data_IF_549499234419
#
_entry.id   IF_549499234419
#
_cell.length_a   1.000
_cell.length_b   1.000
_cell.length_c   1.000
_cell.angle_alpha   90.00
_cell.angle_beta   90.00
_cell.angle_gamma   90.00
#
_symmetry.space_group_name_H-M   'P 1'
#
loop_
_entity.id
_entity.type
_entity.pdbx_description
1 polymer ?
#
# COMPACT_ATOMS: atom_id res chain seq x y z
N UNK A 1 -17.56 66.19 54.96
CA UNK A 1 -17.67 66.99 54.21
C UNK A 1 -16.58 66.83 53.26
N UNK A 2 -16.78 66.47 52.42
CA UNK A 2 -16.15 66.76 50.92
C UNK A 2 -16.87 65.83 49.72
N UNK A 3 -17.42 66.60 49.47
CA UNK A 3 -18.10 66.80 47.67
C UNK A 3 -17.29 65.74 46.39
N UNK A 4 -18.70 65.25 45.85
CA UNK A 4 -18.40 64.56 44.27
C UNK A 4 -16.99 65.43 43.27
N UNK A 5 -16.68 65.08 42.96
CA UNK A 5 -15.94 65.41 41.58
C UNK A 5 -16.17 64.20 40.62
N UNK A 6 -16.92 64.56 39.47
CA UNK A 6 -17.08 63.54 38.02
C UNK A 6 -15.93 64.22 37.39
N UNK A 7 -15.30 63.23 36.49
CA UNK A 7 -15.09 63.44 35.65
C UNK A 7 -15.22 61.95 34.22
N UNK A 8 -14.98 62.73 32.67
CA UNK A 8 -15.78 62.28 32.46
C UNK A 8 -15.23 61.00 31.32
N UNK A 9 -15.84 59.98 30.20
CA UNK A 9 -15.52 59.10 29.75
C UNK A 9 -15.25 59.46 28.31
N UNK A 10 -13.67 58.57 28.25
CA UNK A 10 -13.43 58.68 27.02
C UNK A 10 -13.58 57.33 26.19
N UNK A 11 -14.16 57.09 25.55
CA UNK A 11 -14.35 55.54 24.32
C UNK A 11 -13.18 55.55 23.52
N UNK A 12 -12.39 54.32 24.21
CA UNK A 12 -11.19 53.97 23.18
C UNK A 12 -12.03 52.82 22.74
N UNK A 13 -12.29 52.88 21.20
CA UNK A 13 -12.68 51.74 20.31
C UNK A 13 -11.42 50.72 20.09
N UNK A 14 -11.25 49.36 20.89
CA UNK A 14 -10.35 48.79 20.42
C UNK A 14 -10.79 47.57 19.46
N UNK A 15 -10.19 47.52 18.20
CA UNK A 15 -10.43 46.92 17.25
C UNK A 15 -9.42 45.27 17.62
N UNK A 16 -10.42 44.49 17.65
CA UNK A 16 -9.87 43.29 18.01
C UNK A 16 -9.39 42.31 16.76
N UNK A 17 -8.74 42.02 16.47
CA UNK A 17 -8.15 41.54 15.56
C UNK A 17 -8.16 40.26 15.73
N UNK A 18 -9.25 39.32 15.55
CA UNK A 18 -9.38 38.23 15.30
C UNK A 18 -7.88 37.32 14.46
N UNK A 19 -7.09 37.21 15.32
CA UNK A 19 -6.01 36.49 14.47
C UNK A 19 -6.21 34.72 14.80
N UNK A 20 -6.95 34.09 13.89
CA UNK A 20 -7.19 33.06 13.36
C UNK A 20 -5.85 32.20 13.60
N UNK A 21 -5.56 31.74 14.51
CA UNK A 21 -4.46 30.93 15.20
C UNK A 21 -4.91 29.32 14.91
N UNK A 22 -5.46 29.22 13.69
CA UNK A 22 -5.69 27.88 12.73
C UNK A 22 -4.33 27.09 12.62
N UNK A 23 -4.41 26.40 13.65
CA UNK A 23 -2.47 25.31 13.26
C UNK A 23 -2.89 24.97 11.87
N UNK A 24 -2.41 24.95 11.07
CA UNK A 24 -1.59 24.64 9.76
C UNK A 24 -1.37 23.26 10.00
N UNK A 25 -2.41 22.08 10.41
CA UNK A 25 -2.27 20.55 10.06
C UNK A 25 -1.75 20.48 8.90
N UNK A 26 -0.55 20.26 8.03
CA UNK A 26 -0.22 20.20 7.10
C UNK A 26 -1.00 18.71 6.98
N UNK A 27 -2.05 18.33 6.14
CA UNK A 27 -2.90 17.27 5.47
C UNK A 27 -2.00 16.91 4.62
N UNK A 28 -0.81 15.86 4.61
CA UNK A 28 -0.27 15.30 3.88
C UNK A 28 -1.06 14.95 2.52
N UNK A 29 -1.01 15.70 1.34
CA UNK A 29 -1.72 15.44 -0.01
C UNK A 29 -1.32 14.34 -0.36
N UNK A 30 -2.38 13.33 -0.24
CA UNK A 30 -2.47 12.09 -0.37
C UNK A 30 -2.47 12.12 -2.25
N UNK A 31 -1.85 11.68 -3.31
CA UNK A 31 -2.49 11.40 -4.11
C UNK A 31 -3.94 10.48 -4.53
N UNK A 32 -5.15 11.07 -4.37
CA UNK A 32 -6.25 10.46 -4.53
C UNK A 32 -5.89 9.50 -5.33
N UNK A 33 -6.42 8.14 -5.05
CA UNK A 33 -6.59 6.87 -6.05
C UNK A 33 -7.85 7.40 -7.05
N UNK A 34 -7.61 7.06 -8.33
CA UNK A 34 -8.89 7.14 -9.09
C UNK A 34 -8.82 5.86 -9.89
N UNK A 35 -10.37 5.69 -10.19
CA UNK A 35 -10.73 4.97 -11.22
C UNK A 35 -10.03 4.22 -12.33
N UNK A 36 -9.30 5.45 -13.14
CA UNK A 36 -8.55 5.54 -14.21
C UNK A 36 -6.97 4.28 -13.37
N UNK A 37 -6.25 4.90 -12.26
CA UNK A 37 -5.21 4.83 -11.74
C UNK A 37 -5.30 3.12 -11.33
N UNK A 38 -6.68 2.99 -10.74
CA UNK A 38 -7.10 1.29 -10.85
C UNK A 38 -6.74 0.34 -11.96
N UNK A 39 -7.54 1.03 -13.12
CA UNK A 39 -7.77 0.42 -14.44
C UNK A 39 -6.22 -0.18 -14.72
N UNK A 40 -5.42 1.32 -14.66
CA UNK A 40 -4.12 0.97 -15.71
C UNK A 40 -3.17 0.24 -14.71
N UNK A 41 -3.29 -0.06 -13.32
CA UNK A 41 -2.53 -0.88 -12.57
C UNK A 41 -2.89 -2.20 -12.94
N UNK A 42 -3.67 -2.57 -13.81
CA UNK A 42 -4.00 -4.23 -14.09
C UNK A 42 -3.67 -4.13 -15.79
N UNK A 43 -3.53 -2.83 -16.25
CA UNK A 43 -3.41 -3.15 -17.95
C UNK A 43 -2.18 -2.46 -18.49
N UNK A 44 -1.39 -1.55 -17.63
CA UNK A 44 0.05 -1.11 -18.06
C UNK A 44 1.05 -2.19 -17.75
N UNK A 45 2.28 -1.79 -18.55
CA UNK A 45 3.36 -2.65 -18.34
C UNK A 45 3.85 -2.41 -16.98
N UNK A 46 5.03 -3.06 -15.82
CA UNK A 46 5.85 -2.52 -15.12
C UNK A 46 6.41 -0.94 -15.30
N UNK A 47 6.37 0.08 -14.56
CA UNK A 47 7.25 0.65 -14.42
C UNK A 47 8.90 0.87 -15.09
N UNK A 48 9.39 0.02 -14.14
CA UNK A 48 10.53 -0.50 -14.56
C UNK A 48 10.95 -1.96 -14.65
N UNK A 49 12.05 -2.41 -14.77
CA UNK A 49 12.41 -4.28 -14.53
C UNK A 49 12.60 -4.82 -13.15
N UNK A 50 11.95 -5.41 -12.98
CA UNK A 50 12.39 -6.56 -11.51
C UNK A 50 13.73 -6.76 -11.11
N UNK A 51 14.60 -6.71 -10.36
CA UNK A 51 15.97 -7.00 -10.69
C UNK A 51 15.99 -8.14 -9.83
N UNK A 52 16.88 -9.18 -9.99
CA UNK A 52 16.57 -10.46 -10.26
C UNK A 52 15.35 -11.48 -10.06
N UNK A 53 14.36 -10.55 -10.65
CA UNK A 53 13.35 -11.87 -11.09
C UNK A 53 13.71 -12.15 -12.37
N UNK A 54 13.57 -13.67 -12.95
CA UNK A 54 14.04 -14.25 -14.48
C UNK A 54 12.61 -13.71 -15.07
N UNK A 55 13.01 -13.60 -16.42
CA UNK A 55 11.82 -12.88 -17.91
C UNK A 55 10.77 -14.05 -17.68
N UNK A 56 11.02 -15.38 -17.03
CA UNK A 56 10.01 -16.39 -17.62
C UNK A 56 8.81 -16.30 -17.05
N UNK A 57 9.06 -15.92 -15.58
CA UNK A 57 7.91 -15.46 -15.20
C UNK A 57 6.98 -14.64 -15.75
N UNK A 58 5.66 -14.62 -15.52
CA UNK A 58 4.68 -14.09 -16.81
C UNK A 58 4.27 -12.85 -16.06
N UNK A 59 4.48 -13.03 -14.70
CA UNK A 59 4.31 -11.26 -14.23
C UNK A 59 5.30 -10.30 -13.70
N UNK A 60 6.60 -10.81 -14.45
CA UNK A 60 7.90 -10.47 -14.33
C UNK A 60 7.88 -8.75 -15.53
N UNK A 61 7.34 -8.36 -16.30
CA UNK A 61 7.08 -7.05 -17.26
C UNK A 61 5.44 -6.47 -16.98
N UNK A 62 4.66 -7.82 -16.22
CA UNK A 62 2.79 -7.04 -16.64
C UNK A 62 2.25 -7.07 -15.52
N UNK A 63 1.49 -6.68 -14.97
CA UNK A 63 0.41 -6.96 -13.84
C UNK A 63 0.22 -8.46 -14.78
N UNK A 64 -0.85 -9.64 -13.63
CA UNK A 64 -1.63 -10.62 -14.06
C UNK A 64 -2.61 -11.19 -13.28
N UNK A 65 -4.03 -11.53 -14.18
CA UNK A 65 -4.64 -12.42 -13.03
C UNK A 65 -4.33 -13.38 -13.24
N UNK A 66 -4.22 -14.63 -11.52
CA UNK A 66 -3.79 -15.95 -11.31
C UNK A 66 -5.32 -16.60 -11.28
N UNK A 67 -5.97 -16.81 -10.05
CA UNK A 67 -6.72 -17.85 -10.02
C UNK A 67 -8.21 -16.71 -10.27
N UNK A 68 -8.06 -15.27 -10.04
CA UNK A 68 -8.86 -14.10 -9.96
C UNK A 68 -10.47 -14.30 -9.22
N UNK A 69 -11.25 -14.93 -9.49
CA UNK A 69 -12.97 -14.53 -8.43
C UNK A 69 -12.25 -16.19 -8.24
N UNK A 70 -12.26 -17.19 -9.06
CA UNK A 70 -12.29 -18.60 -9.02
C UNK A 70 -11.67 -19.34 -7.82
N UNK A 71 -11.36 -19.11 -6.39
CA UNK A 71 -10.60 -19.96 -5.58
C UNK A 71 -10.99 -21.42 -5.69
N UNK A 72 -10.45 -22.36 -5.29
CA UNK A 72 -11.17 -24.18 -5.27
C UNK A 72 -11.85 -23.67 -3.86
N UNK A 73 -13.21 -24.37 -3.84
CA UNK A 73 -14.73 -24.24 -3.05
C UNK A 73 -14.58 -24.90 -1.64
N UNK A 74 -13.21 -25.55 -1.69
CA UNK A 74 -12.58 -26.06 -0.02
C UNK A 74 -11.70 -24.86 0.31
N UNK A 75 -11.31 -23.78 -0.51
CA UNK A 75 -10.32 -22.73 0.01
C UNK A 75 -10.56 -21.71 1.14
N UNK A 76 -10.54 -21.65 2.08
CA UNK A 76 -11.63 -20.87 2.98
C UNK A 76 -10.50 -19.55 4.07
N UNK A 77 -9.22 -19.12 3.30
CA UNK A 77 -8.57 -18.12 3.39
C UNK A 77 -7.79 -17.28 2.63
N UNK A 78 -7.78 -16.08 2.69
CA UNK A 78 -7.01 -15.41 1.44
C UNK A 78 -6.15 -14.32 2.50
N UNK A 79 -5.08 -13.98 1.89
CA UNK A 79 -4.35 -12.83 2.76
C UNK A 79 -3.64 -11.81 1.37
N UNK A 80 -3.81 -10.33 1.51
CA UNK A 80 -3.27 -9.20 0.34
C UNK A 80 -1.71 -9.51 0.51
N UNK A 81 -1.09 -9.44 0.19
CA UNK A 81 0.30 -8.76 0.59
C UNK A 81 0.79 -8.05 -0.48
N UNK A 82 2.09 -7.29 -0.56
CA UNK A 82 3.15 -6.49 -1.61
C UNK A 82 4.11 -6.90 -1.29
N UNK A 83 5.13 -6.45 -2.28
CA UNK A 83 6.35 -6.71 -3.10
C UNK A 83 7.14 -5.80 -3.58
N UNK A 84 8.81 -5.37 -2.50
CA UNK A 84 9.57 -4.19 -3.62
C UNK A 84 10.36 -4.12 -3.89
N UNK A 85 10.37 -4.74 -5.37
CA UNK A 85 11.97 -4.31 -5.78
C UNK A 85 12.64 -3.23 -6.17
N UNK A 86 13.90 -3.01 -6.13
CA UNK A 86 14.39 -2.10 -6.96
C UNK A 86 14.69 -2.22 -8.80
N UNK A 87 15.03 -1.66 -9.23
CA UNK A 87 14.97 -1.25 -10.88
C UNK A 87 16.74 -2.08 -11.01
N UNK A 88 16.83 -2.61 -12.33
CA UNK A 88 17.73 -3.56 -12.92
C UNK A 88 19.09 -2.02 -12.95
N UNK A 89 18.60 -0.72 -12.82
CA UNK A 89 19.35 0.44 -12.94
C UNK A 89 20.41 0.70 -11.73
N UNK A 90 21.33 1.21 -11.62
CA UNK A 90 22.23 1.72 -10.35
C UNK A 90 21.55 2.26 -9.99
N UNK A 91 21.61 2.10 -8.60
CA UNK A 91 20.80 2.88 -7.32
C UNK A 91 22.40 3.34 -6.22
N UNK A 92 22.27 4.49 -5.99
CA UNK A 92 23.31 5.15 -4.62
C UNK A 92 22.78 5.60 -3.83
N UNK A 93 20.82 5.71 -3.72
CA UNK A 93 20.50 5.57 -2.33
C UNK A 93 20.76 5.08 -0.89
N UNK A 94 21.31 5.89 -0.35
CA UNK A 94 21.29 5.08 0.95
C UNK A 94 21.13 5.61 1.96
N UNK A 95 20.16 6.96 2.03
CA UNK A 95 19.17 7.38 2.96
C UNK A 95 17.93 7.15 2.76
N UNK A 96 17.36 6.27 1.98
CA UNK A 96 16.10 6.01 1.71
C UNK A 96 15.26 4.86 2.50
N UNK A 97 14.25 5.22 3.11
CA UNK A 97 13.38 3.90 3.59
C UNK A 97 12.53 4.20 2.79
N UNK A 98 11.38 2.94 2.00
CA UNK A 98 10.23 2.62 1.94
C UNK A 98 9.39 2.65 3.02
N UNK A 99 8.03 3.82 3.09
CA UNK A 99 6.90 3.58 4.11
C UNK A 99 5.90 3.14 3.43
N UNK A 100 4.88 2.46 4.50
CA UNK A 100 4.00 1.77 3.67
C UNK A 100 3.20 1.63 4.93
N UNK A 101 1.27 1.62 4.72
CA UNK A 101 0.00 1.51 5.27
C UNK A 101 -0.57 1.80 4.74
N UNK A 102 -1.58 1.45 5.18
CA UNK A 102 -3.10 1.12 4.77
C UNK A 102 -3.59 0.09 3.67
N UNK A 103 -2.99 -1.17 4.21
CA UNK A 103 -3.17 -2.29 3.75
C UNK A 103 -4.51 -2.70 3.56
N UNK A 104 -5.15 -2.96 2.56
CA UNK A 104 -6.43 -3.20 2.21
C UNK A 104 -7.20 -4.63 1.31
N UNK A 105 -7.78 -5.13 1.22
CA UNK A 105 -8.31 -6.25 0.63
C UNK A 105 -9.93 -6.22 0.80
N UNK A 106 -10.86 -6.20 -0.79
CA UNK A 106 -12.12 -6.49 -0.56
C UNK A 106 -12.89 -7.24 -1.37
N UNK A 107 -13.42 -7.88 -1.89
CA UNK A 107 -14.37 -8.00 -2.67
C UNK A 107 -15.86 -7.85 -3.11
N UNK A 108 -15.76 -8.03 -4.15
CA UNK A 108 -17.26 -7.92 -4.83
C UNK A 108 -18.29 -8.98 -4.53
N UNK A 109 -19.30 -8.81 -4.24
CA UNK A 109 -20.12 -10.27 -3.91
C UNK A 109 -21.17 -10.53 -4.82
N UNK A 110 -21.76 -10.92 -4.74
CA UNK A 110 -22.90 -11.97 -5.64
C UNK A 110 -24.34 -10.89 -5.62
N UNK A 111 -24.04 -9.57 -4.76
CA UNK A 111 -25.07 -8.71 -4.87
C UNK A 111 -24.63 -7.53 -5.68
N UNK A 112 -23.24 -7.66 -5.80
CA UNK A 112 -22.12 -6.16 -6.22
C UNK A 112 -22.56 -5.41 -5.13
N UNK A 113 -21.92 -5.48 -4.16
CA UNK A 113 -21.44 -5.21 -2.84
C UNK A 113 -20.47 -5.26 -2.68
N UNK A 114 -19.27 -4.29 -2.33
CA UNK A 114 -18.06 -4.88 -1.81
C UNK A 114 -17.76 -5.34 -0.24
N UNK A 115 -17.40 -6.10 0.29
CA UNK A 115 -17.51 -5.93 1.31
C UNK A 115 -15.40 -6.15 1.74
N UNK A 116 -15.60 -5.73 2.62
CA UNK A 116 -14.07 -5.62 3.51
C UNK A 116 -13.66 -6.91 4.05
N UNK A 117 -12.49 -7.28 3.34
CA UNK A 117 -11.48 -8.65 3.57
C UNK A 117 -10.73 -8.17 5.12
N UNK A 118 -9.97 -7.40 4.91
CA UNK A 118 -9.26 -6.23 5.98
C UNK A 118 -9.04 -5.20 5.06
N UNK A 119 -8.59 -4.43 6.56
CA UNK A 119 -7.76 -2.96 6.57
C UNK A 119 -6.88 -3.01 7.44
N UNK A 120 -5.19 -2.50 7.17
CA UNK A 120 -4.48 -2.63 8.23
C UNK A 120 -3.61 -1.52 8.20
N UNK A 121 -2.82 -1.19 9.17
CA UNK A 121 -1.27 -0.58 8.86
C UNK A 121 0.03 -1.38 9.81
N UNK A 122 -0.97 -2.61 10.62
CA UNK A 122 -0.12 -3.57 11.27
C UNK A 122 0.63 -4.06 9.96
N UNK A 123 1.76 -4.12 9.53
CA UNK A 123 1.95 -4.71 8.26
C UNK A 123 3.53 -5.47 9.00
N UNK A 124 3.73 -6.54 8.86
CA UNK A 124 4.87 -7.41 8.77
C UNK A 124 5.33 -7.60 7.40
N UNK A 125 7.01 -8.00 7.48
CA UNK A 125 7.16 -8.83 5.78
C UNK A 125 8.67 -8.95 6.20
N UNK A 126 9.24 -9.66 5.41
CA UNK A 126 10.62 -10.07 5.41
C UNK A 126 11.48 -10.18 4.03
N UNK A 127 12.99 -10.22 3.83
CA UNK A 127 13.59 -9.70 2.57
C UNK A 127 13.70 -10.87 1.85
N UNK A 128 12.82 -11.62 1.27
CA UNK A 128 13.05 -12.71 0.13
C UNK A 128 14.24 -12.48 -0.63
N UNK A 129 14.80 -13.62 -1.53
CA UNK A 129 15.25 -13.85 -2.51
C UNK A 129 14.65 -13.26 -3.90
N UNK A 130 14.90 -12.49 -4.32
CA UNK A 130 14.58 -11.53 -5.56
C UNK A 130 13.43 -13.07 -6.60
N UNK A 131 13.61 -13.75 -6.79
CA UNK A 131 13.44 -14.84 -7.23
C UNK A 131 12.50 -15.77 -6.92
N UNK A 132 12.43 -15.22 -5.37
CA UNK A 132 11.79 -16.77 -4.83
C UNK A 132 11.77 -18.02 -4.21
N UNK A 133 12.88 -18.62 -4.74
CA UNK A 133 13.42 -19.61 -4.62
C UNK A 133 13.27 -20.09 -3.34
N UNK A 134 13.21 -21.45 -3.23
CA UNK A 134 12.80 -22.08 -2.30
C UNK A 134 12.15 -21.20 -0.94
N UNK A 135 11.62 -20.40 -1.24
CA UNK A 135 10.81 -19.82 -0.03
C UNK A 135 11.84 -18.99 0.73
N UNK A 136 13.57 -18.71 0.77
CA UNK A 136 14.54 -18.37 1.28
C UNK A 136 14.46 -17.36 1.30
N UNK A 137 14.34 -16.39 2.99
CA UNK A 137 13.96 -15.06 3.17
C UNK A 137 14.84 -14.91 4.82
N UNK A 138 15.17 -13.51 5.18
CA UNK A 138 15.66 -13.08 6.13
C UNK A 138 15.05 -11.90 6.41
N UNK A 139 14.89 -11.66 7.79
CA UNK A 139 14.47 -10.90 8.53
C UNK A 139 15.01 -9.05 8.09
N UNK A 140 13.92 -8.56 7.69
CA UNK A 140 13.74 -6.77 7.39
C UNK A 140 14.15 -5.99 8.33
N UNK A 141 14.63 -5.01 8.25
CA UNK A 141 15.12 -3.92 9.00
C UNK A 141 13.60 -2.97 8.69
N UNK A 142 12.65 -3.31 9.64
CA UNK A 142 11.46 -2.68 9.53
C UNK A 142 11.32 -2.15 11.17
N UNK A 143 10.89 -0.50 11.09
CA UNK A 143 10.45 0.33 11.79
C UNK A 143 8.35 0.80 12.04
N UNK A 144 8.37 0.71 12.85
CA UNK A 144 6.50 1.27 13.04
C UNK A 144 6.93 2.89 13.28
N UNK A 145 5.75 3.26 11.97
CA UNK A 145 6.05 4.49 12.18
C UNK A 145 5.08 5.50 12.59
N UNK A 146 4.82 6.63 13.27
CA UNK A 146 3.80 7.14 14.39
C UNK A 146 2.82 7.85 13.88
N UNK A 147 3.01 7.84 12.16
CA UNK A 147 1.82 8.36 11.08
C UNK A 147 0.87 7.14 10.80
N UNK A 148 1.22 6.21 11.44
CA UNK A 148 0.33 4.84 11.19
C UNK A 148 1.52 3.76 9.95
N UNK A 149 1.49 2.36 10.05
CA UNK A 149 2.29 2.10 9.14
C UNK A 149 3.69 1.16 9.24
N UNK A 150 4.36 1.14 8.66
CA UNK A 150 5.72 1.12 8.86
C UNK A 150 6.53 1.63 7.90
N UNK A 151 8.30 1.76 8.16
CA UNK A 151 8.90 1.84 6.91
C UNK A 151 9.90 0.67 7.14
N UNK A 152 10.93 0.29 5.89
CA UNK A 152 12.15 -0.72 6.09
C UNK A 152 12.78 -0.12 4.96
N UNK A 153 14.05 -0.58 5.83
CA UNK A 153 15.12 -0.46 4.86
C UNK A 153 15.32 -1.11 3.72
N UNK A 154 15.40 -1.16 2.33
CA UNK A 154 15.86 -2.00 1.37
C UNK A 154 17.17 -2.49 1.37
N UNK A 155 17.29 -3.95 0.95
CA UNK A 155 18.17 -4.63 0.66
C UNK A 155 18.60 -5.62 -0.71
N UNK A 156 19.48 -4.63 -1.13
CA UNK A 156 19.94 -5.21 -2.44
C UNK A 156 20.57 -6.96 -2.21
N UNK A 157 19.94 -7.43 -3.46
CA UNK A 157 19.19 -9.18 -3.81
C UNK A 157 18.51 -9.67 -2.96
N UNK A 158 17.75 -8.95 -2.85
CA UNK A 158 16.10 -9.64 -1.82
C UNK A 158 15.49 -8.28 -2.64
N UNK A 159 13.90 -8.88 -2.44
CA UNK A 159 12.42 -8.06 -2.51
C UNK A 159 12.29 -8.22 -1.21
N UNK A 160 11.78 -6.81 -1.10
CA UNK A 160 10.76 -7.08 0.50
C UNK A 160 9.23 -7.23 0.53
N UNK A 161 8.58 -8.74 0.66
CA UNK A 161 6.99 -9.17 0.52
C UNK A 161 6.86 -8.80 1.90
N UNK A 162 5.82 -8.56 2.02
CA UNK A 162 5.21 -7.83 3.31
C UNK A 162 3.30 -7.96 3.10
N UNK A 163 2.94 -8.33 4.38
CA UNK A 163 1.10 -8.83 4.55
C UNK A 163 0.85 -8.09 5.81
N UNK A 164 -0.01 -8.46 6.39
CA UNK A 164 -1.34 -7.89 7.51
C UNK A 164 0.10 -8.76 9.26
N UNK A 165 0.04 -8.05 9.57
CA UNK A 165 0.54 -8.86 10.83
C UNK A 165 -0.28 -10.02 11.53
N UNK A 166 -1.49 -9.70 11.27
CA UNK A 166 -2.32 -10.66 12.05
C UNK A 166 -2.54 -11.67 11.00
N UNK A 167 -1.86 -11.95 9.67
CA UNK A 167 -2.18 -13.15 8.59
C UNK A 167 -3.23 -13.11 8.15
N UNK A 168 -3.66 -14.07 7.84
CA UNK A 168 -4.87 -14.23 6.68
C UNK A 168 -6.16 -13.68 7.18
N UNK A 169 -7.29 -13.59 6.27
CA UNK A 169 -8.48 -13.37 6.81
C UNK A 169 -9.36 -14.64 6.22
N UNK A 170 -11.00 -14.67 6.80
CA UNK A 170 -11.93 -16.20 6.17
C UNK A 170 -12.52 -15.33 5.08
N UNK A 171 -12.64 -16.42 4.15
CA UNK A 171 -13.56 -16.08 2.97
C UNK A 171 -14.43 -17.02 2.99
N UNK A 172 -15.19 -16.65 2.18
CA UNK A 172 -16.88 -17.74 0.99
C UNK A 172 -15.60 -17.56 -0.29
N UNK A 173 -15.17 -18.80 -0.86
CA UNK A 173 -15.10 -19.19 -2.04
C UNK A 173 -15.69 -18.63 -2.76
N UNK A 174 -17.24 -19.50 -3.14
CA UNK A 174 -18.39 -19.47 -3.73
C UNK A 174 -18.64 -18.00 -3.60
N UNK A 175 -18.14 -16.77 -3.30
CA UNK A 175 -19.60 -15.05 -3.52
C UNK A 175 -18.17 -14.21 -3.83
N UNK A 176 -17.37 -14.87 -4.53
CA UNK A 176 -16.61 -13.61 -5.16
C UNK A 176 -16.42 -13.55 -6.37
N UNK A 177 -16.68 -12.45 -6.56
CA UNK A 177 -17.28 -11.67 -7.72
C UNK A 177 -16.31 -10.59 -8.48
N UNK A 178 -15.48 -10.25 -7.89
CA UNK A 178 -14.31 -9.44 -8.22
C UNK A 178 -13.81 -9.15 -6.84
N UNK A 179 -12.20 -8.53 -6.53
CA UNK A 179 -11.14 -8.57 -5.98
C UNK A 179 -10.42 -7.08 -6.36
N UNK A 180 -10.38 -6.60 -5.02
CA UNK A 180 -9.52 -5.48 -5.12
C UNK A 180 -8.75 -5.03 -3.81
N UNK A 181 -7.22 -5.18 -3.86
CA UNK A 181 -6.35 -4.86 -3.16
C UNK A 181 -5.61 -3.54 -3.57
N UNK A 182 -5.33 -2.90 -2.26
CA UNK A 182 -4.46 -1.25 -2.26
C UNK A 182 -3.59 -1.41 -1.25
N UNK A 183 -2.84 -0.56 -1.24
CA UNK A 183 -1.61 -0.26 -0.58
C UNK A 183 -1.30 1.36 -0.82
N UNK A 184 -0.86 2.55 0.46
CA UNK A 184 0.28 3.54 0.50
C UNK A 184 1.51 3.37 0.51
N UNK A 185 2.15 3.71 -0.15
CA UNK A 185 3.18 3.86 0.10
C UNK A 185 3.99 5.11 -0.17
N UNK A 186 5.60 5.97 0.18
CA UNK A 186 6.26 6.34 -0.54
C UNK A 186 7.51 6.70 -0.35
N UNK A 187 8.62 7.88 -0.25
CA UNK A 187 10.14 7.02 0.04
C UNK A 187 10.14 8.31 1.49
N UNK A 188 10.79 8.01 2.38
CA UNK A 188 11.53 9.07 3.74
C UNK A 188 12.74 8.59 3.37
N UNK A 189 12.99 9.70 4.23
CA UNK A 189 14.26 9.51 5.17
C UNK A 189 14.57 8.51 6.02
N UNK A 190 15.99 7.18 6.04
CA UNK A 190 16.17 6.98 7.62
C UNK A 190 17.42 7.95 8.18
N UNK A 191 17.38 8.78 7.92
CA UNK A 191 18.21 9.57 8.66
C UNK A 191 17.46 11.25 8.41
N UNK A 192 16.99 12.27 8.77
CA UNK A 192 16.63 13.10 8.58
C UNK A 192 17.61 14.26 8.66
N UNK A 193 18.70 14.45 9.03
CA UNK A 193 20.19 15.26 9.33
C UNK A 193 21.10 14.29 8.06
N UNK A 194 20.84 13.26 7.47
CA UNK A 194 21.52 13.04 6.10
C UNK A 194 21.18 13.58 4.80
N UNK A 195 21.83 13.78 4.09
CA UNK A 195 21.61 14.18 2.49
C UNK A 195 20.37 13.36 1.81
N UNK A 196 19.34 13.83 1.45
CA UNK A 196 17.73 13.71 0.84
C UNK A 196 18.35 12.64 -0.54
N UNK A 197 18.59 11.57 -0.66
CA UNK A 197 18.93 10.77 -2.00
C UNK A 197 18.00 10.20 -2.62
N UNK A 198 16.73 10.56 -1.72
CA UNK A 198 15.17 9.88 -2.60
C UNK A 198 15.06 10.07 -3.91
N UNK A 199 15.54 10.88 -4.75
CA UNK A 199 15.15 10.95 -6.16
C UNK A 199 15.94 10.05 -7.06
N UNK A 200 16.93 9.26 -6.16
CA UNK A 200 18.21 8.49 -6.54
C UNK A 200 18.05 6.61 -6.23
N UNK A 201 16.84 6.99 -5.59
CA UNK A 201 16.21 5.27 -4.90
C UNK A 201 15.37 5.13 -6.61
N UNK A 202 15.04 3.59 -7.06
CA UNK A 202 14.84 2.79 -8.19
C UNK A 202 13.82 2.06 -7.39
N UNK A 203 13.05 2.08 -6.49
CA UNK A 203 12.34 1.25 -5.62
C UNK A 203 10.92 1.38 -6.57
N UNK A 204 10.19 0.02 -6.71
CA UNK A 204 9.27 -0.49 -7.52
C UNK A 204 8.39 -1.15 -6.37
N UNK A 205 6.95 -0.50 -6.45
CA UNK A 205 5.78 -1.39 -5.51
C UNK A 205 4.69 -1.88 -6.27
N UNK A 206 4.58 -3.15 -5.96
CA UNK A 206 2.94 -3.99 -6.32
C UNK A 206 2.19 -4.48 -5.29
N UNK A 207 0.98 -5.04 -5.47
CA UNK A 207 0.41 -5.12 -4.65
C UNK A 207 -0.04 -6.55 -5.32
N UNK A 208 -1.00 -7.85 -4.53
CA UNK A 208 -1.54 -9.34 -4.67
C UNK A 208 -1.79 -9.46 -3.53
N UNK A 209 -2.47 -10.83 -3.84
CA UNK A 209 -2.97 -11.35 -2.87
C UNK A 209 -2.85 -13.03 -3.29
N UNK A 210 -3.31 -13.82 -2.20
CA UNK A 210 -3.06 -15.62 -2.35
C UNK A 210 -4.44 -15.57 -1.44
N UNK A 211 -5.15 -16.53 -2.44
CA UNK A 211 -6.01 -17.90 -1.77
C UNK A 211 -5.12 -18.79 -0.99
N UNK A 212 -5.69 -19.45 0.04
CA UNK A 212 -5.32 -20.28 1.05
C UNK A 212 -6.12 -21.45 1.50
N UNK A 213 -6.19 -23.21 1.29
CA UNK A 213 -6.92 -23.38 1.78
C UNK A 213 -7.60 -23.32 3.68
N UNK A 214 -6.62 -22.69 4.56
CA UNK A 214 -7.55 -21.73 5.42
C UNK A 214 -6.26 -21.22 6.21
N UNK A 215 -6.71 -20.51 7.56
CA UNK A 215 -5.83 -19.78 8.05
C UNK A 215 -4.43 -20.21 8.44
N UNK A 216 -4.24 -21.25 8.78
CA UNK A 216 -2.79 -21.78 9.55
C UNK A 216 -2.37 -22.57 8.68
N UNK A 217 -2.78 -23.38 7.71
CA UNK A 217 -1.64 -24.45 6.50
C UNK A 217 -0.40 -23.76 6.47
N UNK A 218 0.99 -24.02 6.50
CA UNK A 218 1.94 -23.80 5.72
C UNK A 218 2.24 -23.63 4.36
N UNK A 219 2.83 -22.89 3.86
CA UNK A 219 3.31 -22.63 2.45
C UNK A 219 4.19 -24.43 2.20
N UNK A 220 3.70 -24.85 0.86
CA UNK A 220 3.62 -26.33 0.43
C UNK A 220 3.83 -26.77 -1.13
N UNK A 221 4.84 -25.31 -1.51
CA UNK A 221 4.92 -25.41 -2.67
C UNK A 221 3.57 -25.45 -3.64
N UNK A 222 2.97 -24.37 -3.25
CA UNK A 222 1.65 -23.98 -3.82
C UNK A 222 0.36 -24.64 -4.02
N UNK A 223 0.68 -26.04 -3.26
CA UNK A 223 -0.47 -27.03 -3.29
C UNK A 223 -1.35 -26.55 -2.06
N UNK A 224 -1.16 -25.78 -1.48
CA UNK A 224 -2.02 -24.78 0.11
C UNK A 224 -2.40 -23.48 -0.26
N UNK A 225 -1.29 -22.72 -1.56
CA UNK A 225 -1.43 -21.37 -1.83
C UNK A 225 -1.86 -21.42 -3.22
N UNK A 226 -2.30 -19.84 -3.71
CA UNK A 226 -2.88 -20.01 -5.12
C UNK A 226 -3.09 -18.48 -5.22
N UNK A 227 -2.40 -17.55 -6.33
CA UNK A 227 -2.25 -16.16 -6.44
C UNK A 227 -3.76 -16.00 -7.02
N UNK A 228 -4.19 -14.74 -6.18
CA UNK A 228 -5.54 -14.03 -6.97
C UNK A 228 -4.85 -13.57 -7.98
N UNK A 229 -4.08 -12.52 -8.08
CA UNK A 229 -3.62 -11.50 -9.17
C UNK A 229 -2.27 -11.04 -8.72
N UNK A 230 -1.70 -10.20 -9.50
CA UNK A 230 -0.40 -9.41 -9.45
C UNK A 230 -0.75 -7.83 -10.23
N UNK A 231 -0.70 -7.10 -9.24
CA UNK A 231 -0.64 -5.66 -9.90
C UNK A 231 0.62 -5.10 -10.45
N UNK A 232 0.63 -4.22 -11.16
CA UNK A 232 1.32 -3.16 -11.87
C UNK A 232 2.29 -2.80 -10.70
N UNK A 233 3.73 -3.19 -11.07
CA UNK A 233 5.04 -2.43 -9.99
C UNK A 233 5.54 -1.03 -10.57
N UNK A 234 5.15 -0.23 -9.67
CA UNK A 234 5.27 1.38 -10.21
C UNK A 234 6.19 2.04 -8.98
N UNK A 235 6.88 3.01 -9.69
CA UNK A 235 8.30 3.74 -8.87
C UNK A 235 7.53 4.22 -7.37
N UNK A 236 8.03 4.34 -6.33
CA UNK A 236 7.64 5.18 -5.49
C UNK A 236 8.73 6.26 -5.70
N UNK A 237 8.47 7.16 -4.74
CA UNK A 237 8.77 8.86 -4.68
C UNK A 237 8.62 9.07 -3.49
N UNK A 238 9.00 10.52 -3.53
CA UNK A 238 8.33 11.39 -2.30
C UNK A 238 7.09 11.24 -1.87
N UNK A 239 6.09 11.52 -2.62
CA UNK A 239 4.87 11.82 -2.42
C UNK A 239 4.50 10.11 -1.78
N UNK A 240 2.81 10.30 -1.21
CA UNK A 240 2.28 9.08 -1.23
C UNK A 240 1.58 8.93 -2.39
N UNK A 241 1.54 7.31 -2.81
CA UNK A 241 1.33 7.25 -3.83
C UNK A 241 0.06 5.72 -3.74
N UNK A 242 -0.96 5.23 -4.31
CA UNK A 242 -1.61 4.19 -3.96
C UNK A 242 -1.23 3.55 -5.25
N UNK A 243 -1.17 1.85 -5.30
CA UNK A 243 -0.79 0.63 -5.88
C UNK A 243 -2.11 -0.23 -5.50
N UNK A 244 -2.74 -0.44 -6.59
CA UNK A 244 -3.72 -1.40 -6.59
C UNK A 244 -3.38 -2.46 -7.48
N UNK A 245 -4.44 -3.71 -6.95
CA UNK A 245 -4.47 -4.65 -7.97
C UNK A 245 -6.46 -4.96 -8.22
N UNK A 246 -6.88 -5.49 -9.22
CA UNK A 246 -8.20 -5.71 -9.07
C UNK A 246 -8.32 -7.14 -10.12
N UNK A 247 -9.14 -7.79 -10.12
CA UNK A 247 -9.94 -9.08 -10.87
C UNK A 247 -11.19 -8.36 -11.74
N UNK A 248 -11.28 -7.35 -11.70
CA UNK A 248 -12.97 -6.72 -12.34
C UNK A 248 -12.31 -6.87 -13.75
N UNK A 249 -13.49 -6.55 -14.65
CA UNK A 249 -13.04 -6.33 -16.14
C UNK A 249 -13.74 -4.95 -16.28
N UNK A 250 -13.04 -4.35 -17.05
CA UNK A 250 -13.21 -2.91 -17.02
C UNK A 250 -14.71 -2.35 -17.07
N UNK A 251 -15.70 -3.35 -17.60
CA UNK A 251 -17.65 -2.74 -17.31
C UNK A 251 -17.83 -3.22 -16.23
N UNK A 252 -17.36 -4.01 -15.49
CA UNK A 252 -17.21 -3.91 -14.05
C UNK A 252 -16.54 -2.95 -12.79
N UNK A 253 -15.48 -2.97 -13.60
CA UNK A 253 -14.91 -1.70 -12.63
C UNK A 253 -15.51 -0.93 -12.65
N UNK A 254 -15.98 0.34 -13.94
CA UNK A 254 -17.18 1.27 -14.14
C UNK A 254 -18.21 1.40 -13.25
N UNK A 255 -18.85 0.05 -13.58
CA UNK A 255 -20.18 0.29 -12.90
C UNK A 255 -20.35 -0.46 -11.11
N UNK A 256 -19.22 -1.24 -10.77
CA UNK A 256 -18.96 -1.28 -9.09
C UNK A 256 -17.33 -1.08 -8.77
N UNK A 257 -17.27 0.28 -8.64
CA UNK A 257 -16.25 0.72 -8.99
C UNK A 257 -16.02 0.58 -6.92
N UNK A 258 -14.50 0.25 -6.70
CA UNK A 258 -14.02 -0.09 -5.32
C UNK A 258 -14.50 1.13 -4.36
N UNK A 259 -14.11 0.72 -2.96
CA UNK A 259 -14.03 1.90 -1.70
C UNK A 259 -12.69 2.27 -1.77
N UNK A 260 -12.07 3.78 -3.32
CA UNK A 260 -11.11 4.08 -2.98
C UNK A 260 -10.74 5.54 -2.98
N UNK A 261 -12.12 5.93 -2.52
CA UNK A 261 -12.22 7.33 -1.84
C UNK A 261 -11.40 7.82 -0.51
#
# INVERSE_FOLDING_TARGET
>A
MRRLIFVPLLLIAVLVSCDDDSLNTNEEVVQQNTLATIENDMILPHEGQLNGLPPQFDWSQHPRIGWGNNPPSDWFAMIPWGQIYRDTNPMTANNSRIQIRNLQAWYLNSENRWVQWIFTSDIFGAHYLENYENDDNIPADILKEETGGISVKFLDGYNFHFWPSNGRVSINPNNIHGVWISVQARLILDNAQSEDDRNEANFLLGVGGDYWKNLTVGWDNFQSSGDIAIGRMKYLNKEWKTFNMHTLSSVQLSDFPPPFN
#
